data_IF_816869478723
#
_entry.id   IF_816869478723
#
_cell.length_a   1.000
_cell.length_b   1.000
_cell.length_c   1.000
_cell.angle_alpha   90.00
_cell.angle_beta   90.00
_cell.angle_gamma   90.00
#
_symmetry.space_group_name_H-M   'P 1'
#
loop_
_entity.id
_entity.type
_entity.pdbx_description
1 polymer ?
#
# COMPACT_ATOMS: atom_id res chain seq x y z
N UNK A 1 44.22 64.29 15.23
CA UNK A 1 42.79 64.54 15.13
C UNK A 1 42.42 63.65 15.70
N UNK A 2 41.99 63.82 17.34
CA UNK A 2 40.63 63.62 18.02
C UNK A 2 39.52 63.02 17.34
N UNK A 3 38.59 62.31 18.11
CA UNK A 3 38.51 61.78 19.22
C UNK A 3 37.30 61.32 19.17
N UNK A 4 37.29 60.08 19.97
CA UNK A 4 35.83 59.89 21.58
C UNK A 4 34.93 58.95 20.49
N UNK A 5 34.77 57.54 20.88
CA UNK A 5 33.33 56.87 21.62
C UNK A 5 32.39 58.02 22.22
N UNK A 6 30.58 57.38 21.56
CA UNK A 6 30.02 57.78 22.48
C UNK A 6 28.94 56.80 22.90
N UNK A 7 29.05 55.92 23.79
CA UNK A 7 27.60 55.39 24.46
C UNK A 7 26.38 55.57 24.55
N UNK A 8 25.58 54.84 24.21
CA UNK A 8 24.41 54.57 23.97
C UNK A 8 23.44 53.55 25.06
N UNK A 9 23.22 54.44 26.83
CA UNK A 9 22.75 54.23 27.67
C UNK A 9 21.24 54.06 27.37
N UNK A 10 20.29 53.75 27.89
CA UNK A 10 19.09 54.02 28.88
C UNK A 10 17.86 53.49 27.62
N UNK A 11 16.47 52.94 28.08
CA UNK A 11 15.87 52.82 29.23
C UNK A 11 14.53 52.23 29.13
N UNK A 12 14.49 51.12 30.03
CA UNK A 12 13.30 50.68 30.13
C UNK A 12 12.07 51.22 29.67
N UNK A 13 10.68 51.03 28.89
CA UNK A 13 9.27 51.16 29.08
C UNK A 13 8.92 49.99 29.21
N UNK A 14 7.84 50.31 30.39
CA UNK A 14 6.78 49.07 30.58
C UNK A 14 5.70 49.53 30.80
N UNK A 15 4.43 49.08 29.82
CA UNK A 15 3.08 49.34 29.99
C UNK A 15 2.61 48.10 30.33
N UNK A 16 2.13 47.82 31.53
CA UNK A 16 1.41 46.73 31.84
C UNK A 16 -0.23 47.27 31.58
N UNK A 17 -1.40 46.39 30.75
CA UNK A 17 -2.67 47.27 30.96
C UNK A 17 -3.42 45.45 30.68
N UNK A 18 -3.89 45.43 32.06
CA UNK A 18 -4.92 44.75 32.47
C UNK A 18 -6.38 43.48 31.60
N UNK A 19 -6.51 43.23 32.41
CA UNK A 19 -7.47 41.48 32.17
C UNK A 19 -8.81 41.79 31.28
N UNK A 20 -9.03 40.80 30.90
CA UNK A 20 -10.38 40.30 30.47
C UNK A 20 -11.57 40.73 30.59
N UNK A 21 -13.08 40.82 29.67
CA UNK A 21 -13.30 38.98 29.59
C UNK A 21 -13.77 38.40 28.00
N UNK A 22 -13.70 37.61 27.60
CA UNK A 22 -14.69 36.38 27.44
C UNK A 22 -15.75 36.93 25.64
N UNK A 23 -15.52 36.61 24.99
CA UNK A 23 -16.56 36.32 24.03
C UNK A 23 -16.00 35.30 23.09
N UNK A 24 -16.93 34.08 23.30
CA UNK A 24 -16.62 33.05 22.69
C UNK A 24 -16.40 32.64 20.62
N UNK A 25 -15.74 32.21 20.51
CA UNK A 25 -16.02 31.86 19.19
C UNK A 25 -15.90 30.09 18.96
N UNK A 26 -16.72 29.69 17.66
CA UNK A 26 -17.37 28.80 17.85
C UNK A 26 -15.98 27.92 17.00
N UNK A 27 -16.10 26.06 17.81
CA UNK A 27 -14.81 25.56 18.07
C UNK A 27 -15.86 24.61 16.37
N UNK A 28 -14.84 25.41 15.03
CA UNK A 28 -15.44 24.24 13.96
C UNK A 28 -14.48 23.11 14.20
N UNK A 29 -15.57 22.18 14.31
CA UNK A 29 -15.24 20.56 14.54
C UNK A 29 -14.65 20.52 13.28
N UNK A 30 -13.60 19.99 14.09
CA UNK A 30 -11.95 19.55 12.81
C UNK A 30 -13.01 17.59 12.54
N UNK A 31 -13.00 17.56 11.61
CA UNK A 31 -14.05 16.55 11.29
C UNK A 31 -13.60 15.04 11.90
N UNK A 32 -14.45 14.07 12.03
CA UNK A 32 -14.07 13.02 12.87
C UNK A 32 -12.50 12.17 12.65
N UNK A 33 -12.08 12.01 12.85
CA UNK A 33 -10.84 11.04 12.72
C UNK A 33 -11.09 9.77 11.81
N UNK A 34 -10.63 9.33 11.13
CA UNK A 34 -11.37 8.23 10.20
C UNK A 34 -11.61 7.20 11.27
N UNK A 35 -13.27 7.11 11.27
CA UNK A 35 -13.62 6.34 12.32
C UNK A 35 -12.92 4.70 11.67
N UNK A 36 -12.28 4.07 12.43
CA UNK A 36 -12.70 2.50 12.52
C UNK A 36 -13.37 2.07 11.34
N UNK A 37 -12.98 1.90 10.12
CA UNK A 37 -13.90 1.89 9.30
C UNK A 37 -14.36 0.06 9.69
N UNK A 38 -15.77 -0.08 9.92
CA UNK A 38 -16.33 -1.02 10.17
C UNK A 38 -15.70 -2.48 9.59
N UNK A 39 -14.88 -3.07 9.69
CA UNK A 39 -14.19 -4.19 8.70
C UNK A 39 -15.14 -5.10 8.68
N UNK A 40 -15.96 -4.77 7.83
CA UNK A 40 -17.77 -5.96 7.04
C UNK A 40 -17.26 -5.65 5.46
N UNK A 41 -16.47 -5.39 5.12
CA UNK A 41 -16.88 -5.62 3.13
C UNK A 41 -15.34 -5.20 2.66
N UNK A 42 -14.15 -5.33 3.18
CA UNK A 42 -13.18 -5.01 2.56
C UNK A 42 -12.89 -6.64 2.11
N UNK A 43 -11.91 -7.00 0.90
CA UNK A 43 -11.91 -8.33 0.53
C UNK A 43 -10.50 -7.87 -0.70
N UNK A 44 -9.81 -9.50 -0.10
CA UNK A 44 -8.22 -9.26 -0.28
C UNK A 44 -8.23 -10.35 -1.96
N UNK A 45 -6.99 -9.63 -2.49
CA UNK A 45 -7.38 -10.83 -4.00
C UNK A 45 -6.10 -10.46 -4.78
N UNK A 46 -5.56 -11.71 -4.36
CA UNK A 46 -4.10 -12.20 -5.39
C UNK A 46 -4.01 -11.47 -6.43
N UNK A 47 -3.27 -10.64 -6.67
CA UNK A 47 -2.95 -10.82 -8.21
C UNK A 47 -1.39 -11.17 -8.64
N UNK A 48 -1.59 -11.59 -10.57
CA UNK A 48 0.00 -11.55 -10.68
C UNK A 48 -0.51 -11.17 -12.59
N UNK A 49 0.62 -11.85 -12.75
CA UNK A 49 0.57 -11.68 -14.64
C UNK A 49 -0.81 -12.94 -15.07
N UNK A 50 -1.15 -13.87 -14.66
CA UNK A 50 -2.54 -14.87 -15.00
C UNK A 50 -3.12 -14.28 -15.45
N UNK A 51 -4.11 -14.88 -16.27
CA UNK A 51 -5.66 -14.53 -16.88
C UNK A 51 -6.48 -14.67 -15.58
N UNK A 52 -6.23 -16.08 -14.42
CA UNK A 52 -7.36 -15.85 -13.32
C UNK A 52 -7.25 -15.30 -11.92
N UNK A 53 -6.26 -14.47 -11.97
CA UNK A 53 -6.29 -13.20 -11.30
C UNK A 53 -6.93 -11.97 -11.65
N UNK A 54 -7.19 -12.05 -12.98
CA UNK A 54 -8.87 -11.01 -13.70
C UNK A 54 -9.88 -11.80 -12.94
N UNK A 55 -9.80 -12.98 -13.65
CA UNK A 55 -10.83 -13.26 -13.38
C UNK A 55 -11.63 -13.66 -11.58
N UNK A 56 -10.60 -13.91 -10.84
CA UNK A 56 -10.67 -13.77 -9.38
C UNK A 56 -10.89 -12.42 -9.06
N UNK A 57 -10.73 -11.27 -9.79
CA UNK A 57 -10.76 -9.72 -9.70
C UNK A 57 -12.43 -9.55 -9.80
N UNK A 58 -12.61 -9.88 -10.69
CA UNK A 58 -14.02 -9.75 -11.66
C UNK A 58 -14.90 -10.81 -10.81
N UNK A 59 -14.66 -11.71 -10.33
CA UNK A 59 -15.64 -12.40 -9.58
C UNK A 59 -15.49 -11.88 -8.30
N UNK A 60 -14.66 -10.95 -7.76
CA UNK A 60 -14.54 -10.48 -6.06
C UNK A 60 -15.66 -9.39 -6.41
N UNK A 61 -15.83 -8.73 -7.74
CA UNK A 61 -16.49 -7.35 -7.62
C UNK A 61 -17.81 -7.81 -8.20
N UNK A 62 -18.43 -8.82 -8.41
CA UNK A 62 -19.77 -9.17 -8.58
C UNK A 62 -20.77 -8.89 -7.34
N UNK A 63 -22.08 -7.81 -7.57
CA UNK A 63 -22.69 -7.37 -7.04
C UNK A 63 -23.18 -8.67 -6.13
N UNK A 64 -23.63 -10.01 -6.40
CA UNK A 64 -24.20 -11.00 -5.90
C UNK A 64 -23.41 -11.61 -5.25
N UNK A 65 -22.29 -11.88 -4.98
CA UNK A 65 -21.42 -12.63 -4.61
C UNK A 65 -21.08 -11.57 -3.27
N UNK A 66 -20.05 -10.91 -3.74
CA UNK A 66 -19.20 -10.21 -2.08
C UNK A 66 -19.87 -8.97 -1.48
N UNK A 67 -20.59 -7.80 -2.84
CA UNK A 67 -20.49 -6.39 -2.87
C UNK A 67 -19.14 -5.76 -1.88
N UNK A 68 -18.24 -5.86 -1.80
CA UNK A 68 -17.24 -5.70 -1.22
C UNK A 68 -17.60 -3.53 -1.23
N UNK A 69 -17.52 -2.82 -0.30
CA UNK A 69 -17.26 -1.58 -0.09
C UNK A 69 -15.63 -0.97 -0.21
N UNK A 70 -14.19 -2.26 -0.30
CA UNK A 70 -13.38 -1.84 -0.96
C UNK A 70 -12.76 -3.42 -1.45
N UNK A 71 -11.39 -3.31 -1.99
CA UNK A 71 -10.77 -4.26 -2.51
C UNK A 71 -9.49 -3.73 -2.13
N UNK A 72 -8.72 -4.80 -1.68
CA UNK A 72 -7.39 -5.06 -1.89
C UNK A 72 -6.50 -5.82 -2.70
N UNK A 73 -5.49 -5.05 -3.35
CA UNK A 73 -4.73 -6.16 -4.55
C UNK A 73 -3.70 -6.30 -3.80
N UNK A 74 -3.30 -7.31 -3.87
CA UNK A 74 -2.13 -8.31 -2.98
C UNK A 74 -1.10 -8.91 -4.41
N UNK A 75 -0.18 -8.25 -4.54
CA UNK A 75 0.38 -8.84 -5.51
C UNK A 75 2.30 -9.04 -4.54
N UNK A 76 2.61 -9.91 -4.75
CA UNK A 76 4.19 -10.05 -4.75
C UNK A 76 5.10 -10.60 -5.76
N UNK A 77 6.19 -10.43 -5.80
CA UNK A 77 7.17 -10.08 -6.83
C UNK A 77 8.28 -10.79 -6.57
N UNK A 78 9.04 -11.29 -7.24
CA UNK A 78 10.38 -12.06 -6.62
C UNK A 78 11.16 -10.78 -5.93
N UNK A 79 12.64 -11.13 -5.29
CA UNK A 79 13.51 -10.77 -4.83
C UNK A 79 14.54 -10.87 -6.19
N UNK A 80 15.11 -9.70 -6.44
CA UNK A 80 16.31 -9.09 -7.59
C UNK A 80 17.56 -9.93 -7.03
N UNK A 81 17.70 -11.15 -7.03
CA UNK A 81 19.11 -11.80 -6.84
C UNK A 81 19.98 -11.62 -8.13
N UNK A 82 19.22 -11.65 -9.56
CA UNK A 82 19.97 -11.73 -10.87
C UNK A 82 19.13 -10.71 -11.72
N UNK A 83 19.75 -9.95 -12.51
CA UNK A 83 19.34 -9.40 -12.98
C UNK A 83 20.17 -9.45 -14.93
N UNK A 84 19.09 -9.60 -15.83
CA UNK A 84 19.71 -9.53 -17.21
C UNK A 84 20.18 -8.71 -17.53
N UNK A 85 21.13 -9.21 -18.46
CA UNK A 85 21.89 -7.88 -19.27
C UNK A 85 22.28 -8.35 -20.83
N UNK A 86 22.36 -7.18 -21.76
CA UNK A 86 22.79 -7.66 -23.08
C UNK A 86 23.72 -8.66 -22.97
N UNK A 87 24.52 -8.88 -21.83
CA UNK A 87 25.75 -9.67 -22.24
C UNK A 87 25.47 -11.27 -21.43
N UNK A 88 24.74 -11.08 -20.98
CA UNK A 88 24.19 -12.18 -19.96
C UNK A 88 23.20 -11.72 -18.82
N UNK A 89 23.11 -12.85 -17.57
CA UNK A 89 22.65 -12.83 -16.74
C UNK A 89 23.50 -12.90 -15.42
N UNK A 90 23.58 -11.69 -14.80
CA UNK A 90 24.34 -11.61 -13.66
C UNK A 90 24.11 -11.12 -12.05
N UNK A 91 24.52 -11.47 -11.24
CA UNK A 91 24.59 -11.40 -9.53
C UNK A 91 24.31 -9.51 -9.82
N UNK A 92 23.08 -9.46 -8.58
CA UNK A 92 23.01 -8.26 -8.50
C UNK A 92 24.15 -7.41 -8.05
N UNK A 93 25.27 -7.77 -7.21
CA UNK A 93 26.30 -7.15 -6.64
C UNK A 93 27.31 -6.93 -7.97
N UNK A 94 27.39 -7.37 -9.02
CA UNK A 94 28.22 -7.72 -9.91
C UNK A 94 28.13 -5.94 -10.57
N UNK A 95 26.78 -5.82 -10.95
CA UNK A 95 26.43 -4.93 -11.52
C UNK A 95 26.77 -3.64 -10.79
N UNK A 96 27.19 -2.51 -11.66
CA UNK A 96 26.94 -0.72 -11.30
C UNK A 96 25.72 -0.43 -10.90
N UNK A 97 25.21 0.79 -10.10
CA UNK A 97 23.98 1.11 -9.87
C UNK A 97 23.28 1.55 -10.57
N UNK A 98 24.09 2.26 -11.42
CA UNK A 98 23.41 2.66 -12.79
C UNK A 98 22.45 1.39 -13.52
N UNK A 99 23.03 0.26 -13.52
CA UNK A 99 22.38 -0.92 -14.16
C UNK A 99 21.29 -1.47 -13.42
N UNK A 100 21.84 -1.53 -11.77
CA UNK A 100 20.79 -2.27 -11.01
C UNK A 100 19.94 -1.05 -10.76
N UNK A 101 19.69 -0.10 -10.93
CA UNK A 101 18.43 1.36 -10.87
C UNK A 101 17.54 1.27 -11.87
N UNK A 102 18.54 1.03 -13.22
CA UNK A 102 17.77 1.10 -14.11
C UNK A 102 16.37 -0.36 -14.50
N UNK A 103 16.98 -1.41 -13.80
CA UNK A 103 16.24 -2.65 -14.02
C UNK A 103 15.68 -2.87 -12.73
N UNK A 104 15.66 -2.27 -11.85
CA UNK A 104 14.70 -2.06 -10.64
C UNK A 104 13.35 -0.59 -11.42
N UNK A 105 13.60 -0.29 -11.70
CA UNK A 105 12.88 0.99 -12.74
C UNK A 105 11.85 0.30 -14.02
N UNK A 106 12.45 -0.64 -13.91
CA UNK A 106 11.54 -1.04 -15.48
C UNK A 106 10.83 -2.37 -14.77
N UNK A 107 11.10 -2.99 -13.40
CA UNK A 107 10.35 -3.65 -12.72
C UNK A 107 8.89 -3.22 -12.50
N UNK A 108 9.74 -1.76 -11.55
CA UNK A 108 8.73 -1.22 -10.91
C UNK A 108 7.60 -0.58 -11.50
N UNK A 109 8.05 -0.26 -13.21
CA UNK A 109 6.94 0.18 -14.18
C UNK A 109 5.91 -0.56 -14.86
N UNK A 110 6.46 -2.07 -15.20
CA UNK A 110 5.89 -3.30 -15.39
C UNK A 110 4.59 -3.63 -14.04
N UNK A 111 5.06 -3.69 -13.25
CA UNK A 111 3.96 -3.86 -11.44
C UNK A 111 3.04 -2.65 -11.84
N UNK A 112 3.51 -1.71 -11.81
CA UNK A 112 2.61 -0.53 -12.18
C UNK A 112 1.75 -0.63 -13.29
N UNK A 113 1.85 -1.26 -14.84
CA UNK A 113 1.65 -1.04 -15.37
C UNK A 113 0.32 -2.46 -16.18
N UNK A 114 0.79 -3.31 -15.15
CA UNK A 114 0.42 -4.74 -14.60
C UNK A 114 -1.12 -4.38 -13.78
N UNK A 115 -0.89 -3.60 -12.44
CA UNK A 115 -1.71 -3.27 -11.44
C UNK A 115 -2.98 -2.60 -12.37
N UNK A 116 -2.67 -1.19 -12.25
CA UNK A 116 -3.43 -0.04 -13.24
C UNK A 116 -4.22 -0.91 -13.58
N UNK A 117 -4.09 -2.17 -14.72
CA UNK A 117 -5.09 -2.82 -14.99
C UNK A 117 -6.55 -3.12 -14.07
N UNK A 118 -6.24 -3.70 -13.13
CA UNK A 118 -7.17 -4.08 -11.85
C UNK A 118 -7.59 -3.12 -11.52
N UNK A 119 -7.08 -2.01 -11.16
CA UNK A 119 -7.70 -0.70 -10.54
C UNK A 119 -8.37 0.08 -11.69
N UNK A 120 -8.10 0.24 -12.89
CA UNK A 120 -9.39 -0.14 -14.03
C UNK A 120 -10.90 -0.43 -13.30
N UNK A 121 -10.22 -1.54 -13.78
CA UNK A 121 -11.51 -2.49 -13.10
C UNK A 121 -12.50 -2.45 -12.48
N UNK A 122 -11.14 -2.18 -11.24
CA UNK A 122 -12.03 -1.43 -9.46
C UNK A 122 -13.17 -0.67 -9.85
N UNK A 123 -12.54 0.20 -10.45
CA UNK A 123 -12.56 2.07 -10.91
C UNK A 123 -14.20 1.82 -11.55
N UNK A 124 -14.33 1.24 -12.53
CA UNK A 124 -15.41 1.18 -13.55
C UNK A 124 -16.52 0.30 -12.92
N UNK A 125 -16.26 -0.73 -11.47
CA UNK A 125 -17.10 -0.89 -11.07
C UNK A 125 -17.45 0.01 -9.76
N UNK A 126 -16.73 1.00 -9.43
CA UNK A 126 -17.16 1.68 -8.41
C UNK A 126 -17.04 1.44 -7.10
N UNK A 127 -15.96 0.71 -6.84
CA UNK A 127 -15.25 -0.09 -5.53
C UNK A 127 -13.84 0.53 -5.93
N UNK A 128 -13.52 0.98 -3.94
CA UNK A 128 -12.35 1.63 -3.68
C UNK A 128 -11.44 0.82 -4.01
N UNK A 129 -9.90 0.79 -4.43
CA UNK A 129 -8.95 -0.01 -4.34
C UNK A 129 -7.89 0.63 -4.21
N UNK A 130 -6.85 -0.80 -3.07
CA UNK A 130 -5.95 -0.22 -2.63
C UNK A 130 -4.81 -1.03 -2.89
N UNK A 131 -3.56 -0.95 -2.92
CA UNK A 131 -2.45 -2.03 -3.38
C UNK A 131 -1.81 -2.51 -2.34
N UNK A 132 -1.03 -3.57 -1.79
CA UNK A 132 -0.30 -4.13 -1.36
C UNK A 132 0.72 -5.02 -2.04
N UNK A 133 2.20 -4.20 -1.92
CA UNK A 133 3.20 -4.63 -3.27
C UNK A 133 3.94 -5.42 -2.33
N UNK A 134 4.32 -6.88 -2.12
CA UNK A 134 5.01 -7.63 -0.94
C UNK A 134 6.28 -8.00 -2.07
N UNK A 135 7.59 -7.94 -2.20
CA UNK A 135 9.23 -8.85 -2.02
C UNK A 135 9.44 -9.74 -1.51
N UNK A 136 9.15 -11.02 -1.97
CA UNK A 136 9.32 -12.22 -1.40
C UNK A 136 9.45 -13.39 -2.81
N UNK A 137 10.17 -14.51 -2.67
CA UNK A 137 10.30 -15.48 -3.46
C UNK A 137 9.25 -16.79 -3.07
N UNK A 138 8.99 -16.16 -2.01
CA UNK A 138 7.95 -17.73 -1.63
C UNK A 138 6.44 -16.96 -1.42
N UNK A 139 5.82 -16.96 -2.60
CA UNK A 139 4.26 -15.94 -2.81
C UNK A 139 3.51 -16.71 -1.28
N UNK A 140 3.21 -17.71 -1.00
CA UNK A 140 2.18 -18.25 0.26
C UNK A 140 2.93 -17.90 1.40
N UNK A 141 3.84 -17.84 1.55
CA UNK A 141 4.70 -17.69 3.12
C UNK A 141 4.70 -15.95 3.23
N UNK A 142 4.69 -15.44 2.25
CA UNK A 142 4.42 -13.49 1.92
C UNK A 142 3.11 -13.17 2.41
N UNK A 143 1.84 -13.83 1.72
CA UNK A 143 0.22 -13.63 1.85
C UNK A 143 0.10 -14.25 3.17
N UNK A 144 0.72 -15.67 3.78
CA UNK A 144 -0.13 -16.03 4.96
C UNK A 144 0.63 -14.95 5.78
N UNK A 145 1.83 -14.54 6.11
CA UNK A 145 2.56 -13.55 7.09
C UNK A 145 1.77 -12.00 6.54
N UNK A 146 1.34 -11.76 5.86
CA UNK A 146 0.50 -10.85 6.10
C UNK A 146 -1.18 -10.73 6.34
N UNK A 147 -1.64 -11.47 6.58
CA UNK A 147 -3.08 -12.09 7.10
C UNK A 147 -3.27 -11.03 8.44
N UNK A 148 -1.97 -11.86 9.39
CA UNK A 148 -2.57 -11.27 10.76
C UNK A 148 -1.93 -9.82 10.88
N UNK A 149 -1.51 -9.20 9.92
CA UNK A 149 -0.95 -8.09 9.65
C UNK A 149 -1.80 -7.28 9.22
N UNK A 150 -2.80 -7.50 7.94
CA UNK A 150 -3.93 -6.60 7.60
C UNK A 150 -5.06 -7.22 8.39
N UNK A 151 -5.68 -8.14 9.07
CA UNK A 151 -6.43 -8.49 9.39
C UNK A 151 -7.24 -8.87 8.27
N UNK A 152 -6.71 -10.00 7.75
CA UNK A 152 -7.19 -10.40 6.19
C UNK A 152 -8.46 -11.87 6.64
N UNK A 153 -9.58 -10.92 6.85
CA UNK A 153 -10.95 -12.02 6.62
C UNK A 153 -11.47 -12.79 5.04
N UNK A 154 -10.97 -12.00 4.34
CA UNK A 154 -11.88 -12.44 3.14
C UNK A 154 -10.23 -12.54 2.25
N UNK A 155 -9.77 -13.74 1.19
CA UNK A 155 -8.92 -13.86 0.14
C UNK A 155 -9.07 -14.52 -0.84
N UNK A 156 -9.54 -14.07 -1.62
CA UNK A 156 -9.65 -14.53 -2.89
C UNK A 156 -8.10 -14.53 -4.03
N UNK A 157 -8.35 -16.22 -4.72
CA UNK A 157 -6.89 -16.26 -5.54
C UNK A 157 -7.20 -17.06 -6.45
N UNK A 158 -6.99 -16.28 -8.10
CA UNK A 158 -7.19 -17.58 -9.09
C UNK A 158 -6.49 -18.50 -9.20
N UNK A 159 -7.43 -19.78 -9.56
CA UNK A 159 -6.88 -21.03 -9.47
C UNK A 159 -6.13 -21.25 -10.96
N UNK A 160 -5.22 -22.07 -11.10
CA UNK A 160 -4.09 -22.57 -12.02
C UNK A 160 -4.22 -23.84 -11.97
N UNK A 161 -3.47 -24.64 -12.39
CA UNK A 161 -3.02 -26.02 -12.18
C UNK A 161 -2.03 -25.68 -11.31
N UNK A 162 -0.89 -24.41 -11.43
CA UNK A 162 0.05 -24.14 -10.36
C UNK A 162 -0.22 -23.95 -9.20
N UNK A 163 -1.47 -23.22 -8.85
CA UNK A 163 -1.92 -22.61 -7.28
C UNK A 163 -2.47 -23.40 -6.69
N UNK A 164 -2.86 -25.10 -6.95
CA UNK A 164 -3.52 -25.69 -6.31
C UNK A 164 -2.62 -26.01 -4.58
N UNK A 165 -1.20 -26.00 -4.77
CA UNK A 165 -0.37 -26.36 -3.71
C UNK A 165 -0.56 -25.04 -2.96
N UNK A 166 -1.38 -24.13 -2.87
CA UNK A 166 -1.18 -22.59 -2.37
C UNK A 166 -1.90 -23.27 -1.22
N UNK A 167 -3.56 -23.94 -1.80
CA UNK A 167 -5.02 -23.92 -1.14
C UNK A 167 -4.40 -24.79 0.09
N UNK A 168 -3.46 -25.61 0.32
CA UNK A 168 -3.23 -26.52 1.18
C UNK A 168 -2.51 -26.13 2.56
N UNK A 169 -1.73 -25.14 2.26
CA UNK A 169 -0.98 -24.20 3.24
C UNK A 169 -1.87 -22.88 3.62
N UNK A 170 -2.60 -22.51 2.78
CA UNK A 170 -3.70 -21.00 3.39
C UNK A 170 -4.61 -21.89 4.40
N UNK A 171 -5.10 -23.19 3.96
CA UNK A 171 -6.15 -23.25 5.19
C UNK A 171 -5.57 -23.70 6.30
N UNK A 172 -4.46 -23.89 6.69
CA UNK A 172 -4.14 -24.06 8.29
C UNK A 172 -3.82 -22.53 8.52
N UNK A 173 -4.39 -21.52 8.03
CA UNK A 173 -4.56 -20.54 8.86
C UNK A 173 -5.73 -20.35 8.94
N UNK A 174 -6.89 -20.23 9.99
CA UNK A 174 -7.56 -20.29 10.83
C UNK A 174 -8.54 -18.97 10.93
N UNK A 175 -9.51 -18.49 10.95
CA UNK A 175 -10.23 -17.19 10.51
C UNK A 175 -10.24 -16.19 9.16
N UNK A 176 -9.74 -16.68 7.97
CA UNK A 176 -9.76 -16.35 6.93
C UNK A 176 -10.66 -17.00 6.07
N UNK A 177 -11.62 -16.81 5.64
CA UNK A 177 -11.97 -17.21 4.37
C UNK A 177 -10.99 -17.47 2.69
N UNK A 178 -11.01 -18.77 2.66
CA UNK A 178 -10.36 -18.39 1.33
C UNK A 178 -11.06 -19.16 0.01
N UNK A 179 -11.12 -18.41 -1.13
CA UNK A 179 -11.93 -18.57 -1.97
C UNK A 179 -11.00 -18.39 -3.27
N UNK A 180 -10.93 -19.96 -4.15
CA UNK A 180 -10.11 -19.87 -5.38
C UNK A 180 -11.41 -20.01 -6.37
N UNK A 181 -11.06 -19.13 -7.31
CA UNK A 181 -11.87 -18.82 -9.06
C UNK A 181 -11.46 -19.25 -9.89
#
# INVERSE_FOLDING_TARGET
MNTSEITSTAVCEIQEVKEEPRASEPREAVPPSPGMAVDGDKVYVAVGESSSSMDALLWALRPDVAKPRSVCLIHVHPEVHYIPTPLGIFPKHQLNDRQVERFTQQEKTKIQEMLQKYLNSCQSSKVEADTHLIESDQIVKAIVGLIPVLNIKRLIVGATKANLRLDTEFKKFLHTEFIEV
#
